data_IF_235111745258
#
_entry.id   IF_235111745258
#
_cell.length_a   1.000
_cell.length_b   1.000
_cell.length_c   1.000
_cell.angle_alpha   90.00
_cell.angle_beta   90.00
_cell.angle_gamma   90.00
#
_symmetry.space_group_name_H-M   'P 1'
#
loop_
_entity.id
_entity.type
_entity.pdbx_description
1 polymer ?
#
# COMPACT_ATOMS: atom_id res chain seq x y z
N UNK A 1 -11.06 12.28 -4.29
CA UNK A 1 -10.74 10.88 -3.15
C UNK A 1 -10.89 11.65 -2.08
N UNK A 2 -10.57 10.91 -1.05
CA UNK A 2 -11.30 10.92 0.25
C UNK A 2 -9.50 10.71 1.07
N UNK A 3 -9.09 11.01 1.51
CA UNK A 3 -7.63 11.11 2.40
C UNK A 3 -7.82 10.74 3.53
N UNK A 4 -6.80 10.21 4.26
CA UNK A 4 -7.16 10.00 5.23
C UNK A 4 -5.47 9.77 5.94
N UNK A 5 -4.65 10.27 7.87
CA UNK A 5 -4.20 10.44 8.02
C UNK A 5 -3.30 9.52 8.42
N UNK A 6 -2.17 8.68 7.77
CA UNK A 6 -1.43 7.53 7.89
C UNK A 6 -1.62 6.97 9.52
N UNK A 7 -1.93 7.99 10.52
CA UNK A 7 -2.16 7.92 12.07
C UNK A 7 -3.11 6.91 12.04
N UNK A 8 -3.95 7.24 11.41
CA UNK A 8 -5.42 6.29 11.17
C UNK A 8 -5.73 4.87 10.79
N UNK A 9 -5.13 5.24 9.63
CA UNK A 9 -4.85 3.49 9.22
C UNK A 9 -4.85 2.62 10.16
N UNK A 10 -4.01 2.23 10.89
CA UNK A 10 -4.62 1.38 12.05
C UNK A 10 -5.76 1.36 12.63
N UNK A 11 -6.41 2.31 12.87
CA UNK A 11 -8.17 1.95 13.60
C UNK A 11 -8.24 1.71 11.90
N UNK A 12 -8.58 1.63 10.93
CA UNK A 12 -9.49 0.90 10.15
C UNK A 12 -8.95 -0.72 10.02
N UNK A 13 -8.07 -0.92 10.17
CA UNK A 13 -7.54 -2.58 10.17
C UNK A 13 -6.95 -3.42 11.46
N UNK A 14 -6.86 -2.91 12.67
CA UNK A 14 -6.87 -3.55 13.84
C UNK A 14 -7.90 -4.29 14.03
N UNK A 15 -7.35 -5.23 14.63
CA UNK A 15 -8.94 -6.28 15.16
C UNK A 15 -9.42 -7.01 13.98
N UNK A 16 -9.21 -7.01 12.83
CA UNK A 16 -10.14 -7.83 11.50
C UNK A 16 -9.07 -8.50 11.07
N UNK A 17 -9.80 -9.49 10.62
CA UNK A 17 -9.45 -11.01 10.10
C UNK A 17 -9.54 -10.59 8.95
N UNK A 18 -8.24 -11.59 7.90
CA UNK A 18 -8.17 -11.12 6.29
C UNK A 18 -8.75 -12.62 6.22
N UNK A 19 -10.01 -11.96 5.23
CA UNK A 19 -10.88 -14.13 4.89
C UNK A 19 -10.08 -14.10 3.33
N UNK A 20 -10.69 -13.20 2.64
CA UNK A 20 -10.46 -13.75 0.90
C UNK A 20 -9.18 -12.35 0.56
N UNK A 21 -8.16 -13.12 -0.08
CA UNK A 21 -6.87 -11.94 -0.56
C UNK A 21 -6.52 -12.47 -2.38
N UNK A 22 -6.32 -11.47 -3.53
CA UNK A 22 -5.55 -11.73 -4.54
C UNK A 22 -4.45 -10.66 -3.96
N UNK A 23 -3.60 -10.87 -5.27
CA UNK A 23 -2.60 -9.98 -5.87
C UNK A 23 -2.94 -8.55 -5.78
N UNK A 24 -4.50 -7.70 -6.00
CA UNK A 24 -4.90 -6.25 -5.89
C UNK A 24 -5.86 -6.13 -4.72
N UNK A 25 -6.49 -7.22 -4.21
CA UNK A 25 -6.98 -6.92 -3.02
C UNK A 25 -6.98 -7.93 -2.06
N UNK A 26 -7.42 -6.57 -0.14
CA UNK A 26 -7.56 -7.76 0.58
C UNK A 26 -8.83 -7.97 1.26
N UNK A 27 -9.80 -8.90 1.59
CA UNK A 27 -11.02 -8.44 2.25
C UNK A 27 -10.86 -8.94 3.65
N UNK A 28 -11.74 -8.18 4.65
CA UNK A 28 -11.24 -8.52 6.05
C UNK A 28 -12.96 -9.00 6.37
N UNK A 29 -12.98 -9.67 7.57
CA UNK A 29 -14.13 -10.52 7.77
C UNK A 29 -15.30 -9.66 8.14
N UNK A 30 -15.35 -7.75 8.20
CA UNK A 30 -16.32 -7.29 8.34
C UNK A 30 -17.10 -6.72 7.10
N UNK A 31 -16.06 -7.12 6.10
CA UNK A 31 -16.82 -6.71 4.63
C UNK A 31 -15.65 -5.51 3.91
N UNK A 32 -14.75 -5.30 5.43
CA UNK A 32 -13.74 -4.14 4.51
C UNK A 32 -12.68 -4.71 3.07
N UNK A 33 -13.02 -4.16 2.14
CA UNK A 33 -11.91 -3.94 1.17
C UNK A 33 -10.64 -2.70 1.18
N UNK A 34 -9.78 -3.54 1.26
CA UNK A 34 -8.47 -3.41 1.41
C UNK A 34 -7.53 -3.30 0.02
N UNK A 35 -7.22 -1.89 -0.74
CA UNK A 35 -6.35 -2.20 -2.43
C UNK A 35 -5.42 -1.35 -2.06
N UNK A 36 -4.34 -1.36 -3.07
CA UNK A 36 -3.26 -0.61 -3.69
C UNK A 36 -3.17 -0.17 -4.92
N UNK A 37 -3.45 1.42 -4.58
CA UNK A 37 -4.10 2.45 -5.84
C UNK A 37 -2.97 3.40 -5.93
N UNK A 38 -2.78 3.49 -7.49
CA UNK A 38 -2.67 4.77 -7.99
C UNK A 38 -3.41 6.07 -7.27
N UNK A 39 -3.16 7.23 -6.36
CA UNK A 39 -4.26 8.22 -6.35
C UNK A 39 -4.08 9.56 -7.04
N UNK A 40 -2.36 9.66 -7.36
CA UNK A 40 -2.31 10.77 -8.41
C UNK A 40 -1.28 10.53 -9.11
N UNK A 41 -1.02 11.03 -10.58
CA UNK A 41 0.20 10.77 -11.33
C UNK A 41 0.17 12.11 -12.42
N UNK A 42 1.22 12.78 -13.25
CA UNK A 42 1.15 13.37 -13.98
C UNK A 42 1.90 12.76 -15.17
N UNK A 43 1.01 12.80 -16.47
CA UNK A 43 1.42 12.31 -17.57
C UNK A 43 2.37 10.64 -17.80
N UNK A 44 3.63 10.29 -17.55
CA UNK A 44 4.22 9.21 -18.34
C UNK A 44 4.24 8.92 -16.27
N UNK A 45 4.07 9.03 -15.38
CA UNK A 45 4.60 8.91 -14.37
C UNK A 45 3.30 7.28 -13.87
N UNK A 46 3.82 6.96 -13.20
CA UNK A 46 2.83 5.83 -12.58
C UNK A 46 3.11 5.43 -11.31
N UNK A 47 2.10 4.95 -10.13
CA UNK A 47 2.39 3.89 -8.86
C UNK A 47 1.61 2.25 -9.02
N UNK A 48 2.21 1.81 -8.55
CA UNK A 48 1.06 0.56 -8.67
C UNK A 48 1.68 -0.58 -7.67
N UNK A 49 0.76 -0.95 -6.97
CA UNK A 49 1.03 -2.21 -5.97
C UNK A 49 0.27 -3.52 -6.04
N UNK A 50 1.04 -4.42 -5.27
CA UNK A 50 0.42 -5.70 -4.92
C UNK A 50 0.84 -6.13 -3.49
N UNK A 51 -0.35 -7.36 -3.17
CA UNK A 51 -0.47 -8.13 -2.18
C UNK A 51 0.93 -9.46 -2.33
N UNK A 52 1.43 -9.90 -1.02
CA UNK A 52 2.07 -10.67 -0.89
C UNK A 52 2.01 -11.42 0.11
N UNK A 53 2.70 -13.17 0.00
CA UNK A 53 2.98 -13.59 1.45
C UNK A 53 1.35 -13.45 2.70
N UNK A 54 0.46 -13.33 2.20
CA UNK A 54 -0.87 -13.25 2.68
C UNK A 54 -1.07 -14.52 3.19
N UNK A 55 -1.65 -14.66 4.79
CA UNK A 55 -2.11 -15.80 5.69
C UNK A 55 -3.79 -15.09 5.63
N UNK A 56 -4.77 -16.34 5.53
CA UNK A 56 -5.90 -16.07 5.57
C UNK A 56 -6.53 -16.59 6.74
N UNK A 57 -7.80 -16.24 7.40
CA UNK A 57 -8.18 -16.65 8.53
C UNK A 57 -7.19 -15.99 9.61
N UNK A 58 -6.08 -15.07 9.49
CA UNK A 58 -5.04 -14.27 10.55
C UNK A 58 -6.06 -12.78 11.07
N UNK A 59 -6.07 -12.59 12.35
CA UNK A 59 -6.19 -11.02 12.64
C UNK A 59 -5.40 -9.98 12.92
N UNK A 60 -5.47 -9.43 11.83
CA UNK A 60 -4.69 -7.77 11.85
C UNK A 60 -4.06 -7.19 13.18
N UNK A 61 -3.35 -7.18 14.08
CA UNK A 61 -2.72 -6.87 15.23
C UNK A 61 -1.79 -5.65 15.63
N UNK A 62 -1.39 -5.14 13.75
CA UNK A 62 -0.17 -4.71 14.23
C UNK A 62 -0.09 -3.81 12.22
N UNK A 63 0.14 -3.27 11.98
CA UNK A 63 0.34 -2.28 10.88
C UNK A 63 1.71 -1.61 10.51
N UNK A 64 2.96 -1.81 10.28
CA UNK A 64 3.53 -1.54 9.95
C UNK A 64 4.42 -0.76 8.68
N UNK A 65 4.39 0.55 8.08
CA UNK A 65 4.70 1.03 6.94
C UNK A 65 6.13 1.28 7.21
N UNK A 66 6.78 0.34 6.26
CA UNK A 66 8.06 0.94 6.07
C UNK A 66 9.05 2.69 5.30
N UNK A 67 9.77 2.55 5.60
CA UNK A 67 10.54 3.44 5.03
C UNK A 67 10.52 3.72 3.50
N UNK A 68 10.32 5.06 2.38
CA UNK A 68 10.59 4.82 1.67
C UNK A 68 11.79 4.92 0.97
N UNK A 69 12.25 4.30 0.09
CA UNK A 69 13.48 3.70 -0.15
C UNK A 69 13.67 4.15 -1.86
N UNK A 70 14.69 4.53 -2.37
CA UNK A 70 15.03 4.44 -3.58
C UNK A 70 15.41 4.03 -4.22
N UNK A 71 15.04 3.11 -5.33
CA UNK A 71 14.93 2.30 -6.15
C UNK A 71 16.30 2.87 -7.07
N UNK A 72 17.73 2.20 -7.53
CA UNK A 72 18.30 2.79 -8.71
C UNK A 72 17.63 2.17 -9.65
N UNK A 73 17.63 3.43 -10.64
CA UNK A 73 17.47 3.46 -12.42
C UNK A 73 18.05 5.03 -12.67
N UNK A 74 18.60 4.32 -14.14
CA UNK A 74 19.34 5.23 -14.80
C UNK A 74 18.40 6.51 -15.32
N UNK A 75 17.34 6.12 -15.39
CA UNK A 75 16.23 7.11 -16.60
C UNK A 75 15.16 7.55 -15.56
N UNK A 76 14.73 7.28 -14.44
CA UNK A 76 13.41 7.72 -14.00
C UNK A 76 14.28 7.65 -12.33
N UNK A 77 13.39 8.36 -11.53
CA UNK A 77 13.03 8.19 -10.31
C UNK A 77 12.05 6.96 -9.80
N UNK A 78 12.25 6.42 -9.18
CA UNK A 78 11.42 5.06 -8.56
C UNK A 78 11.75 4.72 -7.12
N UNK A 79 10.86 5.24 -6.64
CA UNK A 79 10.90 5.07 -4.90
C UNK A 79 9.33 3.82 -4.29
N UNK A 80 10.13 3.39 -3.21
CA UNK A 80 8.98 1.92 -2.79
C UNK A 80 9.15 2.01 -1.64
N UNK A 81 7.52 1.41 -0.94
CA UNK A 81 7.15 1.67 0.41
C UNK A 81 6.40 0.01 0.54
N UNK A 82 7.28 -0.39 1.53
CA UNK A 82 6.24 -1.76 2.16
C UNK A 82 5.89 -1.57 3.39
N UNK A 83 4.45 -2.03 3.16
CA UNK A 83 3.46 -1.80 4.69
C UNK A 83 3.46 -3.42 4.85
N UNK A 84 3.54 -3.93 6.01
CA UNK A 84 3.65 -4.95 6.79
C UNK A 84 2.49 -5.08 7.65
N UNK A 85 1.51 -6.17 7.16
CA UNK A 85 0.29 -6.39 8.67
C UNK A 85 0.77 -7.63 9.05
N UNK A 86 0.48 -7.63 10.59
CA UNK A 86 0.98 -8.68 11.56
C UNK A 86 -0.36 -9.34 12.25
N UNK A 87 0.47 -10.37 12.54
CA UNK A 87 -0.77 -11.49 13.55
C UNK A 87 0.59 -11.76 14.60
N UNK A 88 0.33 -11.31 15.85
CA UNK A 88 0.96 -11.21 17.30
C UNK A 88 2.23 -11.50 16.92
N UNK A 89 3.08 -10.30 16.49
CA UNK A 89 4.18 -9.95 15.96
C UNK A 89 4.41 -10.74 14.73
N UNK A 90 4.37 -11.74 13.93
CA UNK A 90 4.36 -12.75 13.08
C UNK A 90 3.83 -11.51 11.65
N UNK A 91 4.71 -11.75 10.84
CA UNK A 91 4.28 -11.65 9.41
C UNK A 91 3.15 -12.34 8.76
N UNK A 92 2.12 -11.24 8.22
CA UNK A 92 0.94 -12.11 7.37
C UNK A 92 0.27 -11.55 6.04
N UNK A 93 0.88 -10.55 6.02
CA UNK A 93 0.48 -9.86 4.54
C UNK A 93 1.62 -9.23 4.43
N UNK A 94 1.96 -8.76 3.23
CA UNK A 94 3.31 -7.24 2.47
C UNK A 94 2.27 -7.23 1.49
N UNK A 95 3.11 -5.61 1.29
CA UNK A 95 2.25 -4.80 0.34
C UNK A 95 3.30 -4.17 -0.30
N UNK A 96 3.29 -4.54 -0.93
CA UNK A 96 4.73 -3.95 -2.25
C UNK A 96 4.32 -2.28 -2.87
N UNK A 97 4.11 -1.33 -2.57
CA UNK A 97 4.24 -0.56 -3.66
C UNK A 97 5.28 0.84 -4.60
N UNK A 98 5.67 0.31 -4.96
CA UNK A 98 6.65 1.15 -6.38
C UNK A 98 5.41 2.39 -6.83
N UNK A 99 6.48 3.49 -6.74
CA UNK A 99 5.78 4.79 -7.59
C UNK A 99 6.93 4.86 -8.77
N UNK A 100 6.84 5.73 -9.59
CA UNK A 100 7.69 6.13 -10.91
C UNK A 100 7.55 7.56 -11.37
N UNK A 101 8.60 8.55 -11.20
CA UNK A 101 8.04 9.70 -11.81
C UNK A 101 8.12 9.85 -13.21
N UNK A 102 8.44 8.62 -14.31
CA UNK A 102 8.70 9.12 -15.45
C UNK A 102 9.29 9.92 -16.19
N UNK A 103 9.42 9.84 -17.35
CA UNK A 103 10.22 10.49 -18.48
C UNK A 103 11.37 11.50 -17.58
N UNK A 104 12.29 10.85 -17.61
CA UNK A 104 13.61 11.04 -16.52
C UNK A 104 13.50 11.65 -15.33
N UNK A 105 12.32 12.02 -14.56
CA UNK A 105 12.12 12.16 -13.71
C UNK A 105 11.76 13.74 -13.49
N UNK A 106 10.66 14.24 -14.21
CA UNK A 106 10.05 15.01 -14.33
C UNK A 106 8.53 15.21 -14.32
N UNK A 107 7.98 14.37 -14.51
CA UNK A 107 6.79 13.75 -13.69
C UNK A 107 6.31 13.54 -12.06
N UNK A 108 5.68 13.37 -11.61
CA UNK A 108 4.97 12.68 -10.19
C UNK A 108 3.97 11.69 -10.03
N UNK A 109 4.17 10.28 -9.15
CA UNK A 109 3.29 9.55 -9.39
C UNK A 109 3.03 9.29 -7.62
N UNK A 110 1.79 9.31 -6.98
CA UNK A 110 1.75 9.02 -5.79
C UNK A 110 0.92 7.59 -5.51
N UNK A 111 1.36 6.89 -4.78
CA UNK A 111 0.52 5.06 -4.61
C UNK A 111 0.09 5.14 -2.87
N UNK A 112 -1.18 4.71 -2.99
CA UNK A 112 -1.65 4.69 -1.86
C UNK A 112 -2.56 3.42 -1.26
N UNK A 113 -1.61 3.73 -0.22
CA UNK A 113 -2.82 1.95 0.67
C UNK A 113 -4.19 2.77 0.93
N UNK A 114 -5.31 1.66 0.73
CA UNK A 114 -6.44 2.56 0.08
C UNK A 114 -8.05 1.32 1.14
N UNK A 115 -8.28 1.66 1.98
CA UNK A 115 -9.32 0.90 2.45
C UNK A 115 -10.85 1.66 2.81
N UNK A 116 -11.41 0.66 2.10
CA UNK A 116 -12.74 1.22 1.55
C UNK A 116 -13.10 2.64 1.23
N UNK A 117 -11.88 2.68 0.10
CA UNK A 117 -11.77 4.27 -0.99
C UNK A 117 -11.18 5.23 -0.04
N UNK A 118 -10.89 5.34 0.90
CA UNK A 118 -10.05 6.24 2.00
C UNK A 118 -8.60 6.06 1.59
N UNK A 119 -8.22 6.71 0.99
CA UNK A 119 -6.59 7.04 0.53
C UNK A 119 -5.61 7.27 0.81
N UNK A 120 -4.47 6.47 1.76
CA UNK A 120 -3.62 6.95 2.52
C UNK A 120 -2.25 6.26 1.56
N UNK A 121 -1.86 8.15 1.42
CA UNK A 121 -0.33 8.10 0.89
C UNK A 121 0.60 7.41 1.09
N UNK A 122 1.73 6.48 0.58
CA UNK A 122 2.54 5.79 1.11
C UNK A 122 4.09 6.02 0.88
N UNK A 123 3.83 6.33 -0.84
CA UNK A 123 4.78 6.27 -1.61
C UNK A 123 4.56 7.48 -2.68
N UNK A 124 5.35 8.51 -2.64
CA UNK A 124 5.73 9.19 -3.68
C UNK A 124 6.80 9.32 -4.73
N UNK A 125 7.07 9.05 -5.97
CA UNK A 125 8.24 9.47 -7.15
C UNK A 125 8.10 10.77 -7.64
#
# INVERSE_FOLDING_TARGET
>A
MNYGDLKDLNKHLLYKRIVEWNEDKLVLDDGTIVTLEESEQDCCASASGKFSNVKLDAVITNVEVGEQINIPNDDTTINEVKVTLFHNQNPIALAEMPAVAGNGGYYYSVGSFVVNGIHFPIVEA
#
